data_IF_739469824282
#
_entry.id   IF_739469824282
#
_cell.length_a   1.000
_cell.length_b   1.000
_cell.length_c   1.000
_cell.angle_alpha   90.00
_cell.angle_beta   90.00
_cell.angle_gamma   90.00
#
_symmetry.space_group_name_H-M   'P 1'
#
loop_
_entity.id
_entity.type
_entity.pdbx_description
1 polymer ?
#
# COMPACT_ATOMS: atom_id res chain seq x y z
N UNK A 1 -50.93 23.33 -20.82
CA UNK A 1 -49.86 23.84 -21.23
C UNK A 1 -48.51 23.35 -20.19
N UNK A 2 -47.53 22.36 -20.77
CA UNK A 2 -46.77 21.95 -19.96
C UNK A 2 -45.46 23.05 -19.78
N UNK A 3 -44.81 23.63 -18.45
CA UNK A 3 -43.42 24.30 -19.12
C UNK A 3 -42.41 23.08 -19.38
N UNK A 4 -41.88 23.67 -20.03
CA UNK A 4 -40.17 23.02 -20.18
C UNK A 4 -39.17 23.34 -19.09
N UNK A 5 -39.06 22.94 -18.11
CA UNK A 5 -37.66 22.60 -17.01
C UNK A 5 -36.55 22.52 -17.25
N UNK A 6 -35.72 23.75 -18.46
CA UNK A 6 -34.86 23.20 -18.76
C UNK A 6 -33.46 23.43 -17.81
N UNK A 7 -33.14 22.26 -17.39
CA UNK A 7 -32.00 22.08 -16.41
C UNK A 7 -30.62 22.59 -17.29
N UNK A 8 -30.13 23.94 -17.14
CA UNK A 8 -29.00 24.21 -17.26
C UNK A 8 -27.81 23.36 -16.38
N UNK A 9 -27.21 22.20 -16.94
CA UNK A 9 -25.83 22.02 -16.95
C UNK A 9 -24.76 22.93 -16.63
N UNK A 10 -24.51 23.69 -15.75
CA UNK A 10 -23.26 24.50 -15.69
C UNK A 10 -21.77 23.25 -15.57
N UNK A 11 -21.40 23.10 -16.69
CA UNK A 11 -20.44 22.93 -17.12
C UNK A 11 -19.22 23.69 -16.39
N UNK A 12 -18.82 23.59 -15.36
CA UNK A 12 -17.43 24.74 -14.83
C UNK A 12 -16.23 24.02 -15.11
N UNK A 13 -16.07 24.98 -16.55
CA UNK A 13 -14.90 24.50 -17.02
C UNK A 13 -13.42 24.85 -15.85
N UNK A 14 -12.72 23.82 -15.99
CA UNK A 14 -11.76 23.73 -15.23
C UNK A 14 -10.67 25.39 -15.83
N UNK A 15 -9.99 26.13 -15.06
CA UNK A 15 -8.61 26.78 -16.01
C UNK A 15 -7.86 25.82 -16.24
N UNK A 16 -6.89 26.30 -17.02
CA UNK A 16 -5.94 26.07 -17.59
C UNK A 16 -4.86 25.83 -16.86
N UNK A 17 -4.92 26.72 -15.96
CA UNK A 17 -3.35 26.84 -14.56
C UNK A 17 -3.89 25.42 -14.09
N UNK A 18 -4.62 25.32 -13.68
CA UNK A 18 -5.03 23.93 -12.30
C UNK A 18 -4.44 22.61 -13.31
N UNK A 19 -4.20 22.59 -14.58
CA UNK A 19 -3.91 21.41 -14.74
C UNK A 19 -2.61 20.75 -14.35
N UNK A 20 -1.71 21.59 -14.43
CA UNK A 20 -0.03 21.17 -14.46
C UNK A 20 0.49 21.63 -12.54
N UNK A 21 -0.35 22.29 -12.10
CA UNK A 21 -0.04 22.93 -10.80
C UNK A 21 0.20 21.55 -9.96
N UNK A 22 -1.00 20.42 -10.14
CA UNK A 22 -1.71 19.44 -9.09
C UNK A 22 -0.57 18.09 -9.15
N UNK A 23 -0.11 18.22 -10.86
CA UNK A 23 0.41 16.97 -10.79
C UNK A 23 2.48 17.45 -9.99
N UNK A 24 2.39 18.51 -9.92
CA UNK A 24 3.71 19.24 -9.58
C UNK A 24 3.79 19.07 -7.63
N UNK A 25 2.82 19.96 -7.43
CA UNK A 25 2.28 19.98 -6.19
C UNK A 25 2.07 18.18 -5.25
N UNK A 26 1.36 17.43 -6.32
CA UNK A 26 1.91 15.41 -5.89
C UNK A 26 3.01 15.29 -5.97
N UNK A 27 3.85 15.60 -6.64
CA UNK A 27 5.48 15.15 -6.97
C UNK A 27 6.17 15.59 -5.71
N UNK A 28 6.20 16.98 -5.51
CA UNK A 28 6.71 17.75 -4.35
C UNK A 28 6.05 16.92 -2.84
N UNK A 29 4.92 16.62 -2.79
CA UNK A 29 4.61 15.81 -1.59
C UNK A 29 5.34 14.33 -1.42
N UNK A 30 5.70 13.56 -2.14
CA UNK A 30 5.92 12.02 -1.99
C UNK A 30 7.62 12.27 -1.23
N UNK A 31 8.50 13.34 -1.91
CA UNK A 31 9.56 13.75 -1.13
C UNK A 31 9.83 13.57 0.40
N UNK A 32 8.43 14.91 0.83
CA UNK A 32 7.67 14.73 2.55
C UNK A 32 7.28 13.42 2.75
N UNK A 33 6.37 12.86 2.43
CA UNK A 33 6.17 11.29 2.85
C UNK A 33 7.01 10.75 2.92
N UNK A 34 8.38 10.85 1.98
CA UNK A 34 9.41 9.84 2.08
C UNK A 34 10.53 9.75 3.51
N UNK A 35 10.77 11.19 3.53
CA UNK A 35 11.82 12.20 4.47
C UNK A 35 10.81 12.04 5.62
N UNK A 36 9.56 12.02 5.68
CA UNK A 36 9.21 12.19 7.18
C UNK A 36 8.93 10.17 7.44
N UNK A 37 8.81 9.71 6.66
CA UNK A 37 9.12 7.95 6.98
C UNK A 37 10.18 7.55 7.56
N UNK A 38 11.60 8.26 6.55
CA UNK A 38 12.51 7.66 7.44
C UNK A 38 13.03 8.24 8.80
N UNK A 39 12.80 9.29 8.64
CA UNK A 39 13.02 10.27 10.03
C UNK A 39 12.20 9.86 11.63
N UNK A 40 11.28 9.21 10.88
CA UNK A 40 10.34 8.37 12.09
C UNK A 40 11.29 6.72 12.29
N UNK A 41 11.66 6.87 11.79
CA UNK A 41 12.72 5.54 11.59
C UNK A 41 13.94 5.48 12.17
N UNK A 42 14.76 7.08 12.14
CA UNK A 42 15.77 7.00 12.57
C UNK A 42 15.78 6.76 14.09
N UNK A 43 16.93 6.03 14.64
CA UNK A 43 16.77 5.85 16.00
C UNK A 43 17.48 6.88 16.70
N UNK A 44 18.00 7.66 16.25
CA UNK A 44 18.24 9.50 16.78
C UNK A 44 16.87 9.49 17.41
N UNK A 45 15.81 9.93 16.32
CA UNK A 45 14.59 10.48 16.38
C UNK A 45 13.45 9.53 17.81
N UNK A 46 13.91 8.21 17.18
CA UNK A 46 13.36 7.44 18.01
C UNK A 46 14.25 7.84 19.90
N UNK A 47 15.18 7.60 19.99
CA UNK A 47 15.69 7.38 21.13
C UNK A 47 15.42 8.77 21.58
N UNK A 48 15.16 10.14 21.16
CA UNK A 48 14.99 11.32 21.46
C UNK A 48 13.49 11.56 22.10
N UNK A 49 12.66 10.98 21.11
CA UNK A 49 11.44 11.56 20.69
C UNK A 49 9.89 10.35 21.28
N UNK A 50 10.77 9.33 21.44
CA UNK A 50 9.80 8.09 21.60
C UNK A 50 10.47 7.16 23.00
N UNK A 51 11.48 7.42 23.31
CA UNK A 51 12.09 6.27 24.42
C UNK A 51 10.83 5.93 25.38
N UNK A 52 10.48 7.03 26.09
CA UNK A 52 9.66 6.73 27.22
C UNK A 52 8.17 6.21 26.58
N UNK A 53 7.58 6.34 25.44
CA UNK A 53 6.64 5.60 24.45
C UNK A 53 6.25 4.12 24.87
N UNK A 54 4.95 3.83 24.86
CA UNK A 54 5.02 2.30 24.41
C UNK A 54 4.52 2.32 23.29
N UNK A 55 4.97 0.74 22.49
CA UNK A 55 5.23 0.39 21.45
C UNK A 55 3.92 0.96 20.35
N UNK A 56 2.68 0.56 20.83
CA UNK A 56 1.74 0.49 20.03
C UNK A 56 1.32 2.10 20.16
N UNK A 57 1.87 3.43 21.01
CA UNK A 57 2.16 4.52 20.64
C UNK A 57 3.11 4.88 19.59
N UNK A 58 4.13 4.80 19.94
CA UNK A 58 5.14 4.53 18.47
C UNK A 58 4.53 4.40 17.01
N UNK A 59 3.73 3.22 16.89
CA UNK A 59 2.91 2.84 16.03
C UNK A 59 2.01 3.51 15.38
N UNK A 60 1.20 4.57 16.65
CA UNK A 60 0.03 5.08 16.04
C UNK A 60 0.56 6.36 15.86
N UNK A 61 1.95 7.17 16.63
CA UNK A 61 2.25 8.28 16.01
C UNK A 61 3.12 8.29 14.41
N UNK A 62 3.91 6.90 14.13
CA UNK A 62 3.76 6.46 12.81
C UNK A 62 2.69 6.48 11.47
N UNK A 63 1.83 5.71 12.06
CA UNK A 63 0.35 6.12 11.02
C UNK A 63 -0.01 7.84 11.13
N UNK A 64 -0.11 8.67 12.38
CA UNK A 64 -0.54 9.46 12.27
C UNK A 64 -0.22 10.29 11.02
N UNK A 65 1.60 10.59 11.19
CA UNK A 65 2.39 11.05 10.43
C UNK A 65 2.44 10.44 8.75
N UNK A 66 1.96 9.59 8.61
CA UNK A 66 1.95 8.83 7.31
C UNK A 66 0.30 9.54 6.98
N UNK A 67 -0.84 9.26 7.94
CA UNK A 67 -2.03 9.90 7.52
C UNK A 67 -1.67 11.75 7.37
N UNK A 68 -1.09 12.63 7.59
CA UNK A 68 -1.20 13.55 7.80
C UNK A 68 -0.19 14.19 6.58
N UNK A 69 0.56 13.18 6.26
CA UNK A 69 1.51 13.19 4.72
C UNK A 69 0.50 13.24 3.35
N UNK A 70 0.42 11.42 3.15
CA UNK A 70 -0.78 11.17 2.60
C UNK A 70 -1.89 11.16 1.89
N UNK A 71 -2.14 11.64 2.92
CA UNK A 71 -3.94 12.12 3.15
C UNK A 71 -4.11 13.48 2.33
N UNK A 72 -3.37 14.43 2.89
CA UNK A 72 -3.79 16.01 1.77
C UNK A 72 -3.05 15.42 0.18
N UNK A 73 -1.96 14.80 0.19
CA UNK A 73 -1.85 14.03 -1.16
C UNK A 73 -2.71 13.53 -2.23
N UNK A 74 -3.39 12.60 -1.20
CA UNK A 74 -4.37 11.73 -1.90
C UNK A 74 -5.53 12.61 -2.32
N UNK A 75 -6.01 13.98 -1.14
CA UNK A 75 -7.27 14.75 -1.04
C UNK A 75 -6.63 15.48 -2.71
N UNK A 76 -5.79 16.01 -2.38
CA UNK A 76 -5.08 16.30 -4.11
C UNK A 76 -5.34 16.36 -5.23
N UNK A 77 -4.76 14.76 -5.25
CA UNK A 77 -5.02 13.94 -6.37
C UNK A 77 -6.56 13.93 -6.82
N UNK A 78 -7.48 13.39 -5.33
CA UNK A 78 -8.93 13.15 -5.39
C UNK A 78 -9.59 14.53 -6.77
N UNK A 79 -9.09 15.65 -5.92
CA UNK A 79 -9.67 17.02 -6.27
C UNK A 79 -9.49 17.44 -8.13
N UNK A 80 -8.42 16.39 -8.69
CA UNK A 80 -7.17 17.56 -9.51
C UNK A 80 -6.95 16.96 -10.20
N UNK A 81 -7.38 15.08 -10.00
CA UNK A 81 -7.59 14.38 -11.40
C UNK A 81 -8.03 14.54 -12.31
N UNK A 82 -7.46 14.44 -13.49
CA UNK A 82 -7.81 14.69 -15.07
C UNK A 82 -9.31 13.46 -15.22
N UNK A 83 -10.54 13.66 -15.96
CA UNK A 83 -10.62 13.06 -16.74
C UNK A 83 -10.23 11.75 -17.05
N UNK A 84 -10.14 10.40 -16.79
CA UNK A 84 -9.62 9.43 -16.81
C UNK A 84 -9.46 9.16 -18.58
N UNK A 85 -8.40 9.48 -19.56
CA UNK A 85 -8.82 9.29 -21.07
C UNK A 85 -8.62 7.98 -21.22
N UNK A 86 -8.41 7.05 -20.24
CA UNK A 86 -8.92 5.45 -20.36
C UNK A 86 -7.05 5.24 -20.97
N UNK A 87 -6.65 4.00 -20.65
CA UNK A 87 -5.84 2.89 -21.44
C UNK A 87 -6.31 2.82 -22.61
N UNK A 88 -6.03 2.93 -23.97
CA UNK A 88 -6.60 3.02 -24.63
C UNK A 88 -6.29 1.08 -25.60
N UNK A 89 -5.82 0.69 -24.84
CA UNK A 89 -5.29 -1.00 -25.23
C UNK A 89 -5.93 -1.43 -24.35
N UNK A 90 -7.03 -2.71 -24.78
CA UNK A 90 -7.63 -3.81 -24.24
C UNK A 90 -6.64 -4.75 -23.02
N UNK A 91 -5.44 -4.71 -23.88
CA UNK A 91 -4.69 -5.51 -23.07
C UNK A 91 -3.66 -4.37 -21.68
N UNK A 92 -3.69 -3.62 -21.74
CA UNK A 92 -3.49 -2.61 -20.92
C UNK A 92 -4.69 -2.43 -19.67
N UNK A 93 -5.67 -2.16 -20.30
CA UNK A 93 -7.09 -2.31 -19.67
C UNK A 93 -7.00 -3.57 -18.81
N UNK A 94 -6.89 -4.64 -19.28
CA UNK A 94 -6.86 -6.24 -18.45
C UNK A 94 -6.05 -6.40 -17.29
N UNK A 95 -4.50 -5.89 -18.21
CA UNK A 95 -3.91 -6.30 -17.26
C UNK A 95 -3.60 -5.62 -15.82
N UNK A 96 -3.97 -3.45 -16.17
CA UNK A 96 -3.84 -3.06 -15.17
C UNK A 96 -5.72 -3.78 -14.06
N UNK A 97 -6.30 -3.85 -14.72
CA UNK A 97 -7.49 -4.33 -13.80
C UNK A 97 -7.70 -5.48 -12.96
N UNK A 98 -6.38 -6.70 -13.50
CA UNK A 98 -6.04 -8.16 -13.04
C UNK A 98 -4.67 -7.35 -11.62
N UNK A 99 -4.09 -6.22 -11.92
CA UNK A 99 -2.78 -5.98 -11.11
C UNK A 99 -3.77 -5.27 -9.52
N UNK A 100 -4.55 -4.37 -10.12
CA UNK A 100 -5.82 -3.70 -9.27
C UNK A 100 -6.50 -4.80 -8.49
N UNK A 101 -7.35 -5.61 -8.88
CA UNK A 101 -7.86 -6.92 -8.32
C UNK A 101 -7.04 -7.29 -7.10
N UNK A 102 -5.72 -7.92 -7.91
CA UNK A 102 -4.60 -9.03 -6.75
C UNK A 102 -4.24 -7.96 -5.99
N UNK A 103 -3.75 -6.35 -5.94
CA UNK A 103 -3.47 -5.41 -4.84
C UNK A 103 -4.85 -5.79 -3.76
N UNK A 104 -6.41 -5.56 -4.51
CA UNK A 104 -7.40 -5.49 -3.44
C UNK A 104 -7.18 -6.83 -2.32
N UNK A 105 -6.95 -7.95 -3.41
CA UNK A 105 -7.32 -9.58 -2.89
C UNK A 105 -6.15 -9.39 -2.12
N UNK A 106 -4.63 -9.44 -2.31
CA UNK A 106 -3.26 -9.36 -1.83
C UNK A 106 -3.78 -8.51 0.12
N UNK A 107 -4.01 -7.49 -0.35
CA UNK A 107 -4.66 -6.02 0.92
C UNK A 107 -5.23 -6.82 1.93
N UNK A 108 -6.35 -7.54 1.40
CA UNK A 108 -7.33 -7.78 1.96
C UNK A 108 -7.45 -9.06 2.90
N UNK A 109 -6.37 -9.93 2.37
CA UNK A 109 -5.43 -11.21 2.90
C UNK A 109 -4.75 -10.95 4.25
N UNK A 110 -3.61 -9.88 3.75
CA UNK A 110 -2.98 -9.24 4.60
C UNK A 110 -3.11 -8.67 5.79
N UNK A 111 -4.32 -7.96 5.99
CA UNK A 111 -4.71 -7.70 7.20
C UNK A 111 -5.82 -8.97 7.91
N UNK A 112 -6.37 -9.47 7.32
CA UNK A 112 -7.28 -10.81 7.49
C UNK A 112 -6.88 -12.13 8.49
N UNK A 113 -5.55 -12.58 7.59
CA UNK A 113 -4.89 -13.54 7.93
C UNK A 113 -3.26 -13.08 8.99
N UNK A 114 -3.00 -13.98 9.31
CA UNK A 114 -1.69 -14.12 10.81
C UNK A 114 -0.84 -13.24 9.37
N UNK A 115 0.25 -11.84 9.98
CA UNK A 115 0.76 -11.13 9.37
C UNK A 115 1.54 -10.73 10.75
N UNK A 116 3.12 -11.98 10.71
CA UNK A 116 4.16 -11.53 11.59
C UNK A 116 4.82 -9.77 11.52
N UNK A 117 4.87 -9.50 10.07
CA UNK A 117 5.24 -8.25 9.62
C UNK A 117 4.39 -6.64 10.38
N UNK A 118 2.77 -7.54 10.15
CA UNK A 118 1.98 -6.13 10.65
C UNK A 118 1.84 -6.22 12.11
N UNK A 119 2.31 -7.21 12.77
CA UNK A 119 2.23 -7.58 14.22
C UNK A 119 3.35 -7.10 14.82
N UNK A 120 4.62 -7.08 14.36
CA UNK A 120 5.66 -5.86 14.44
C UNK A 120 5.47 -5.20 14.25
N UNK A 121 4.60 -4.10 13.21
CA UNK A 121 4.73 -3.13 13.08
C UNK A 121 3.48 -2.22 14.14
N UNK A 122 2.11 -3.08 14.59
CA UNK A 122 1.44 -2.52 15.70
C UNK A 122 2.05 -2.71 16.71
N UNK A 123 2.62 -3.77 16.96
CA UNK A 123 3.14 -4.14 18.66
C UNK A 123 4.33 -3.64 19.38
N UNK A 124 5.20 -3.22 17.88
CA UNK A 124 6.97 -3.56 18.08
C UNK A 124 7.50 -4.31 19.15
N UNK A 125 8.86 -4.59 19.38
CA UNK A 125 9.63 -5.17 20.11
C UNK A 125 8.84 -5.91 21.75
N UNK A 126 8.84 -4.70 22.01
CA UNK A 126 8.52 -5.06 23.23
C UNK A 126 7.14 -5.59 24.16
N UNK A 127 6.25 -6.23 23.31
CA UNK A 127 4.78 -6.67 23.80
C UNK A 127 4.70 -8.38 23.28
N UNK A 128 5.96 -8.77 22.22
CA UNK A 128 6.00 -9.93 21.84
C UNK A 128 6.10 -11.25 22.51
N UNK A 129 5.33 -11.75 23.53
CA UNK A 129 5.41 -13.24 23.70
C UNK A 129 5.16 -13.74 22.49
N UNK A 130 4.91 -13.66 21.62
CA UNK A 130 4.48 -14.60 20.48
C UNK A 130 6.16 -14.62 19.74
N UNK A 131 6.94 -13.34 20.00
CA UNK A 131 7.90 -13.43 18.99
C UNK A 131 9.40 -14.26 20.39
N UNK A 132 8.96 -14.09 21.26
CA UNK A 132 10.51 -14.58 22.31
C UNK A 132 10.27 -16.08 21.75
N UNK A 133 8.88 -16.90 21.72
CA UNK A 133 9.37 -18.37 21.40
C UNK A 133 9.84 -18.11 19.72
N UNK A 134 11.02 -18.40 19.97
CA UNK A 134 11.99 -18.58 18.68
C UNK A 134 11.03 -19.40 17.60
N UNK A 135 11.02 -18.97 15.85
CA UNK A 135 10.46 -19.32 14.76
C UNK A 135 9.20 -19.14 14.88
N UNK A 136 9.11 -17.69 14.04
CA UNK A 136 7.61 -17.14 13.34
C UNK A 136 8.10 -17.79 12.32
N UNK A 137 6.81 -19.04 11.88
CA UNK A 137 7.25 -19.56 10.20
C UNK A 137 6.38 -18.47 9.62
N UNK A 138 6.47 -18.76 8.24
CA UNK A 138 5.66 -17.81 7.61
C UNK A 138 4.89 -18.44 7.25
N UNK A 139 3.64 -17.80 7.73
CA UNK A 139 1.99 -17.90 7.66
C UNK A 139 1.79 -16.95 6.60
N UNK A 140 0.20 -17.56 5.91
CA UNK A 140 -0.18 -16.16 5.40
C UNK A 140 0.47 -16.10 4.31
N UNK A 141 0.34 -14.67 3.43
CA UNK A 141 0.12 -13.76 2.40
C UNK A 141 2.47 -13.71 2.67
N UNK A 142 2.67 -13.80 3.96
CA UNK A 142 3.96 -13.57 4.27
C UNK A 142 4.47 -14.63 3.31
N UNK A 143 4.45 -16.19 3.27
CA UNK A 143 4.76 -17.07 2.20
C UNK A 143 5.06 -16.72 0.63
N UNK A 144 4.68 -15.93 0.66
CA UNK A 144 4.61 -15.10 -1.24
C UNK A 144 5.57 -14.01 -1.14
N UNK A 145 5.41 -13.16 -0.32
CA UNK A 145 6.48 -12.07 -0.02
C UNK A 145 6.08 -11.63 1.59
N UNK A 146 7.32 -11.42 2.32
CA UNK A 146 7.42 -10.80 3.89
C UNK A 146 6.80 -9.61 3.85
N UNK A 147 6.65 -8.69 2.91
CA UNK A 147 5.87 -7.56 2.77
C UNK A 147 4.11 -7.70 2.06
N UNK A 148 3.49 -8.83 2.33
CA UNK A 148 2.52 -8.33 1.60
C UNK A 148 1.48 -7.16 1.14
N UNK A 149 1.67 -6.51 2.45
CA UNK A 149 0.77 -5.14 2.47
C UNK A 149 1.36 -4.20 1.24
N UNK A 150 2.39 -3.79 1.51
CA UNK A 150 3.25 -3.06 0.36
C UNK A 150 3.37 -3.60 -0.87
N UNK A 151 3.75 -4.74 -1.03
CA UNK A 151 3.23 -5.45 -2.61
C UNK A 151 1.85 -5.16 -2.89
N UNK A 152 0.84 -5.69 -2.24
CA UNK A 152 -0.56 -5.10 -2.56
C UNK A 152 -0.77 -3.96 -2.84
N UNK A 153 -0.11 -2.97 -2.13
CA UNK A 153 -0.59 -1.17 -2.50
C UNK A 153 -0.26 -1.25 -3.46
N UNK A 154 1.15 -1.66 -3.92
CA UNK A 154 2.36 -1.40 -5.17
C UNK A 154 1.99 -1.95 -6.55
N UNK A 155 0.91 -3.18 -6.06
CA UNK A 155 0.10 -3.83 -7.43
C UNK A 155 -0.86 -3.04 -7.68
N UNK A 156 -2.19 -2.26 -6.39
CA UNK A 156 -2.88 -1.68 -7.02
C UNK A 156 -2.64 -0.53 -7.62
N UNK A 157 -1.80 0.33 -7.27
CA UNK A 157 -1.08 1.40 -8.06
C UNK A 157 -0.34 1.71 -9.22
N UNK A 158 -0.01 0.81 -9.58
CA UNK A 158 0.21 -0.30 -10.90
C UNK A 158 -0.61 -0.30 -12.14
N UNK A 159 -1.55 -0.89 -11.38
CA UNK A 159 -2.62 -1.44 -11.98
C UNK A 159 -3.83 -0.13 -12.32
N UNK A 160 -3.87 0.99 -11.18
CA UNK A 160 -4.07 2.11 -11.89
C UNK A 160 -3.21 3.25 -12.98
N UNK A 161 -1.71 3.11 -13.20
CA UNK A 161 -1.73 3.66 -13.74
C UNK A 161 -1.81 3.25 -15.45
N UNK A 162 -1.43 1.62 -15.65
CA UNK A 162 -1.54 1.05 -16.54
C UNK A 162 -2.92 1.48 -16.83
N UNK A 163 -4.45 1.37 -16.42
CA UNK A 163 -5.66 1.76 -16.32
C UNK A 163 -6.08 3.12 -17.16
N UNK A 164 -5.49 4.20 -16.29
CA UNK A 164 -5.75 5.45 -16.62
C UNK A 164 -4.86 6.27 -17.84
N UNK A 165 -3.49 5.82 -17.02
CA UNK A 165 -2.50 6.53 -17.92
C UNK A 165 -2.19 8.15 -18.21
N UNK A 166 -2.63 8.82 -17.50
CA UNK A 166 -2.52 10.46 -17.54
C UNK A 166 -0.84 10.50 -16.45
N UNK A 167 -0.37 12.21 -16.95
CA UNK A 167 0.64 12.25 -16.15
C UNK A 167 0.12 12.69 -14.67
N UNK A 168 -0.57 13.38 -14.33
CA UNK A 168 -1.08 12.88 -12.90
C UNK A 168 -1.98 11.66 -12.15
N UNK A 169 -2.13 10.51 -12.94
CA UNK A 169 -2.02 9.15 -12.23
C UNK A 169 -0.66 8.94 -12.43
N UNK A 170 0.29 8.71 -13.15
CA UNK A 170 1.75 8.44 -13.39
C UNK A 170 2.44 8.53 -11.97
N UNK A 171 2.26 10.05 -11.67
CA UNK A 171 2.96 10.76 -10.33
C UNK A 171 2.39 10.62 -9.70
N UNK A 172 1.20 10.61 -9.23
CA UNK A 172 0.45 9.89 -7.84
C UNK A 172 0.55 8.74 -8.06
N UNK A 173 0.25 7.78 -8.54
CA UNK A 173 -0.23 5.89 -8.16
C UNK A 173 1.77 5.51 -8.04
N UNK A 174 2.58 6.05 -9.47
CA UNK A 174 3.44 5.76 -9.56
C UNK A 174 4.42 6.25 -8.11
N UNK A 175 4.34 7.39 -7.34
CA UNK A 175 4.60 7.68 -6.08
C UNK A 175 4.12 6.45 -5.16
N UNK A 176 3.10 6.60 -5.56
CA UNK A 176 2.40 5.61 -4.32
C UNK A 176 2.94 4.11 -4.55
N UNK A 177 3.35 3.27 -5.53
CA UNK A 177 3.97 2.64 -5.44
C UNK A 177 5.03 2.63 -5.09
N UNK A 178 5.78 3.64 -5.72
CA UNK A 178 7.80 3.64 -5.39
C UNK A 178 7.57 3.71 -3.54
N UNK A 179 6.93 4.44 -3.21
CA UNK A 179 6.59 4.55 -1.63
C UNK A 179 6.34 3.19 -0.90
N UNK A 180 5.27 2.41 -1.55
CA UNK A 180 4.75 1.00 -0.97
C UNK A 180 6.40 0.66 -0.70
N UNK A 181 6.84 0.12 -1.99
CA UNK A 181 8.30 -0.38 -1.78
C UNK A 181 9.50 -0.04 -0.58
N UNK A 182 9.31 1.38 -0.95
CA UNK A 182 10.22 1.88 -0.11
C UNK A 182 10.01 1.52 1.29
N UNK A 183 8.74 1.67 1.97
CA UNK A 183 8.68 1.52 3.03
C UNK A 183 9.12 0.21 3.55
N UNK A 184 8.50 -0.58 2.68
CA UNK A 184 8.55 -1.97 3.19
C UNK A 184 10.10 -2.87 3.34
N UNK A 185 11.06 -1.88 2.16
CA UNK A 185 12.61 -1.61 2.43
C UNK A 185 13.36 -1.45 3.62
N UNK A 186 12.42 -0.16 4.63
CA UNK A 186 12.94 0.28 5.65
C UNK A 186 12.56 -0.43 6.97
N UNK A 187 11.22 -1.11 6.68
CA UNK A 187 10.56 -1.72 7.97
C UNK A 187 11.60 -2.93 7.73
N UNK A 188 11.94 -3.90 6.64
CA UNK A 188 12.48 -5.05 6.30
C UNK A 188 13.91 -4.95 7.10
N UNK A 189 14.62 -3.20 7.58
CA UNK A 189 15.62 -3.39 8.06
C UNK A 189 15.25 -3.02 9.81
N UNK A 190 14.19 -2.27 9.94
CA UNK A 190 13.91 -2.34 11.52
C UNK A 190 13.22 -3.68 12.39
N UNK A 191 12.54 -4.18 11.49
CA UNK A 191 11.67 -5.64 11.73
C UNK A 191 13.14 -7.10 11.97
N UNK A 192 13.88 -6.40 11.68
CA UNK A 192 14.98 -7.98 11.23
C UNK A 192 15.30 -8.22 13.03
N UNK A 193 15.77 -7.55 14.08
CA UNK A 193 15.91 -7.71 15.04
C UNK A 193 14.46 -8.52 15.71
N UNK A 194 13.90 -7.89 15.25
CA UNK A 194 12.34 -8.69 16.41
C UNK A 194 12.00 -9.06 15.74
N UNK A 195 11.99 -9.44 14.50
CA UNK A 195 11.45 -11.08 13.60
C UNK A 195 12.43 -11.92 13.78
N UNK A 196 13.61 -12.01 13.99
CA UNK A 196 14.72 -13.14 13.81
C UNK A 196 15.20 -13.12 12.61
N UNK A 197 16.73 -14.19 12.29
CA UNK A 197 17.60 -14.75 10.89
C UNK A 197 16.39 -15.75 10.58
N UNK A 198 15.90 -16.55 11.28
CA UNK A 198 15.03 -17.65 10.57
C UNK A 198 13.99 -17.25 9.90
N UNK A 199 13.27 -15.87 10.37
CA UNK A 199 12.19 -15.75 9.26
C UNK A 199 12.73 -15.49 8.07
N UNK A 200 13.80 -14.04 8.37
CA UNK A 200 14.13 -13.73 7.34
C UNK A 200 15.00 -14.72 6.25
N UNK A 201 15.57 -15.57 6.54
CA UNK A 201 16.25 -17.03 5.83
C UNK A 201 14.93 -17.49 4.56
N UNK A 202 13.80 -18.19 5.76
CA UNK A 202 12.75 -18.65 5.37
C UNK A 202 11.43 -17.87 4.32
N UNK A 203 11.96 -16.88 3.80
CA UNK A 203 10.69 -15.62 3.25
C UNK A 203 11.55 -14.83 2.27
N UNK A 204 11.29 -14.01 1.63
CA UNK A 204 11.15 -13.47 0.97
C UNK A 204 10.89 -11.83 0.47
N UNK A 205 11.79 -10.70 -0.14
CA UNK A 205 11.12 -9.61 0.13
C UNK A 205 10.55 -9.33 -1.30
N UNK A 206 11.13 -10.08 -2.55
CA UNK A 206 10.08 -10.04 -3.50
C UNK A 206 9.10 -10.88 -3.91
N UNK A 207 7.86 -10.77 -4.25
CA UNK A 207 6.93 -11.70 -4.19
C UNK A 207 7.29 -12.96 -5.14
N UNK A 208 6.95 -14.23 -4.50
CA UNK A 208 7.18 -15.64 -4.70
C UNK A 208 8.25 -15.83 -5.18
N UNK A 209 9.55 -15.19 -4.70
CA UNK A 209 11.38 -15.77 -4.70
C UNK A 209 11.38 -16.47 -3.52
N UNK A 210 10.34 -17.07 -2.21
CA UNK A 210 10.95 -17.16 -1.50
C UNK A 210 10.54 -19.10 -1.79
N UNK A 211 8.99 -19.13 -2.83
CA UNK A 211 8.95 -20.38 -3.55
C UNK A 211 10.02 -20.76 -4.35
N UNK A 212 9.80 -19.88 -5.46
CA UNK A 212 10.83 -20.22 -6.57
C UNK A 212 12.01 -20.90 -5.93
N UNK A 213 12.56 -20.43 -4.70
CA UNK A 213 13.80 -21.17 -3.69
C UNK A 213 13.51 -21.99 -3.04
N UNK A 214 12.24 -22.72 -3.27
CA UNK A 214 11.90 -24.18 -2.21
C UNK A 214 11.96 -23.56 -1.26
N UNK A 215 11.92 -22.36 -0.41
CA UNK A 215 12.10 -22.30 1.12
C UNK A 215 10.34 -22.03 1.92
N UNK A 216 9.34 -21.79 0.59
CA UNK A 216 7.73 -22.13 0.80
C UNK A 216 7.06 -23.42 -0.29
N UNK A 217 6.14 -24.02 -0.01
CA UNK A 217 5.08 -24.29 -1.26
C UNK A 217 4.44 -23.51 -1.55
N UNK A 218 4.16 -24.04 -2.71
CA UNK A 218 2.33 -23.27 -2.88
C UNK A 218 0.99 -23.89 -2.33
N UNK A 219 1.38 -25.36 -2.11
CA UNK A 219 0.27 -25.99 -1.34
C UNK A 219 0.15 -25.81 -0.14
N UNK A 220 0.95 -25.09 0.49
CA UNK A 220 0.69 -24.48 2.36
C UNK A 220 0.17 -22.98 1.85
N UNK A 221 0.12 -22.48 1.01
CA UNK A 221 -0.67 -20.91 0.85
C UNK A 221 -2.08 -21.45 0.47
N UNK A 222 -2.65 -22.22 -0.28
CA UNK A 222 -3.74 -22.42 -0.24
C UNK A 222 -4.51 -22.51 0.22
N UNK A 223 -4.01 -23.79 1.81
CA UNK A 223 -4.78 -23.59 2.71
C UNK A 223 -4.85 -22.56 3.54
N UNK A 224 -4.47 -21.39 3.18
CA UNK A 224 -3.99 -20.19 4.07
C UNK A 224 -5.51 -18.94 3.71
N UNK A 225 -5.71 -19.27 2.37
CA UNK A 225 -6.53 -18.24 1.42
C UNK A 225 -8.03 -18.19 2.53
N UNK A 226 -7.82 -17.02 2.96
CA UNK A 226 -9.29 -16.35 3.83
C UNK A 226 -10.57 -16.56 2.82
N UNK A 227 -11.52 -17.00 2.76
CA UNK A 227 -12.30 -16.83 1.78
C UNK A 227 -13.16 -15.80 1.86
N UNK A 228 -13.22 -14.57 3.25
CA UNK A 228 -13.73 -13.41 3.79
C UNK A 228 -12.79 -12.54 3.01
N UNK A 229 -11.45 -12.44 2.70
CA UNK A 229 -11.02 -11.95 1.68
C UNK A 229 -11.41 -11.74 0.75
N UNK A 230 -11.91 -13.30 -0.16
CA UNK A 230 -12.33 -13.61 -1.65
C UNK A 230 -13.58 -12.73 -1.31
N UNK A 231 -14.76 -12.29 -0.45
CA UNK A 231 -16.10 -12.10 -0.32
C UNK A 231 -15.63 -10.04 -0.86
N UNK A 232 -14.76 -9.75 0.17
CA UNK A 232 -14.63 -8.60 0.26
C UNK A 232 -13.62 -8.06 -1.34
N UNK A 233 -13.14 -9.22 -1.41
CA UNK A 233 -12.32 -8.70 -2.89
C UNK A 233 -13.52 -8.35 -4.05
N UNK A 234 -14.32 -9.53 -3.98
CA UNK A 234 -15.84 -9.82 -5.39
C UNK A 234 -16.61 -8.44 -4.63
N UNK A 235 -16.52 -7.91 -3.66
CA UNK A 235 -17.86 -6.94 -3.60
C UNK A 235 -17.04 -5.34 -3.57
N UNK A 236 -15.63 -5.37 -3.58
CA UNK A 236 -14.48 -3.82 -3.73
C UNK A 236 -14.26 -3.27 -4.77
N UNK A 237 -13.85 -4.98 -5.57
CA UNK A 237 -13.58 -4.78 -7.00
C UNK A 237 -14.06 -3.58 -7.91
N UNK A 238 -15.45 -4.04 -8.18
CA UNK A 238 -16.24 -3.15 -9.05
C UNK A 238 -16.06 -1.78 -9.04
N UNK A 239 -16.12 -1.38 -7.66
CA UNK A 239 -15.64 -0.07 -6.83
C UNK A 239 -14.66 0.54 -7.28
N UNK A 240 -13.52 -0.40 -7.24
CA UNK A 240 -12.03 -0.14 -7.30
C UNK A 240 -11.59 -0.23 -8.78
N UNK A 241 -11.93 -0.74 -9.70
CA UNK A 241 -11.86 -0.87 -10.77
C UNK A 241 -12.18 0.18 -11.63
N UNK A 242 -13.02 1.32 -10.92
CA UNK A 242 -13.62 2.29 -11.99
C UNK A 242 -12.76 3.80 -12.41
#
# INVERSE_FOLDING_TARGET
MPSKFTRRHTFTTHSPTMSIVAPILVAIGFPVAFGAHTLLQADQVKNKFFKDMRPQEIASAKNLAMAATLGPLALMYARYRPAASGAKSLTLLTLGTGLKTVGVFGLAQSVISPNPQLEAYMNGAANSKSFMSNQQQAEGMVRITRHPISWSVAAFALGNVLTRFTVADAVYWGGMGAFSVYHAYTEDKNNRAILGESFYKNTSFVPFEAILKDKQKMVDLKKEINQRAIGITTLAAPLLLL
#
